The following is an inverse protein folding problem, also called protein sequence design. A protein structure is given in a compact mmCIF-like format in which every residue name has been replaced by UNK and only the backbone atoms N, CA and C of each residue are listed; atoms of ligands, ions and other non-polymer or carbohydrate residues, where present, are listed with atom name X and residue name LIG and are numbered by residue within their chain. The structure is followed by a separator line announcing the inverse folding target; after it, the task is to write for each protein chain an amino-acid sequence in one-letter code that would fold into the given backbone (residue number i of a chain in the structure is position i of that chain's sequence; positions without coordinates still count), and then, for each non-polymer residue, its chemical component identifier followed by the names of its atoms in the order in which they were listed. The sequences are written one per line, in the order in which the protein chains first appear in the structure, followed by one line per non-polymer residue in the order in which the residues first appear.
data_IF_089217452987
#
_entry.id   IF_089217452987
#
_cell.length_a   1.000
_cell.length_b   1.000
_cell.length_c   1.000
_cell.angle_alpha   90.00
_cell.angle_beta   90.00
_cell.angle_gamma   90.00
#
_symmetry.space_group_name_H-M   'P 1'
#
loop_
_entity.id
_entity.type
_entity.pdbx_description
1 polymer ?
#
# COMPACT_ATOMS: atom_id res chain seq x y z
N UNK A 1 46.91 -10.54 -57.92
CA UNK A 1 47.19 -9.99 -56.26
C UNK A 1 46.00 -9.42 -55.85
N UNK A 2 45.15 -9.77 -55.69
CA UNK A 2 43.73 -9.02 -54.38
C UNK A 2 43.22 -10.23 -54.01
N UNK A 3 43.22 -10.08 -52.79
CA UNK A 3 42.69 -10.75 -51.80
C UNK A 3 41.28 -9.67 -51.26
N UNK A 4 40.43 -10.42 -51.89
CA UNK A 4 39.22 -10.29 -51.08
C UNK A 4 38.83 -10.68 -49.77
N UNK A 5 39.26 -10.05 -48.55
CA UNK A 5 38.53 -10.57 -47.66
C UNK A 5 37.52 -9.77 -46.90
N UNK A 6 36.29 -10.70 -47.14
CA UNK A 6 34.96 -10.28 -46.13
C UNK A 6 35.03 -10.79 -44.52
N UNK A 7 35.16 -9.69 -43.91
CA UNK A 7 34.89 -9.90 -42.49
C UNK A 7 33.46 -9.72 -42.40
N UNK A 8 32.90 -10.75 -41.86
CA UNK A 8 31.73 -11.34 -41.29
C UNK A 8 31.53 -10.77 -40.09
N UNK A 9 31.38 -9.28 -40.06
CA UNK A 9 30.85 -9.13 -38.68
C UNK A 9 29.65 -9.89 -37.85
N UNK A 10 29.72 -10.89 -37.44
CA UNK A 10 28.68 -11.49 -36.36
C UNK A 10 28.56 -10.27 -34.86
N UNK A 11 27.31 -9.12 -35.45
CA UNK A 11 27.10 -8.20 -34.78
C UNK A 11 25.41 -9.03 -33.64
N UNK A 12 26.47 -9.05 -32.04
CA UNK A 12 25.80 -9.70 -31.56
C UNK A 12 24.59 -8.89 -30.74
N UNK A 13 23.46 -9.39 -31.17
CA UNK A 13 22.06 -8.38 -30.63
C UNK A 13 22.13 -8.64 -29.08
N UNK A 14 22.85 -7.83 -28.38
CA UNK A 14 22.24 -7.33 -26.99
C UNK A 14 20.91 -7.07 -26.61
N UNK A 15 20.16 -8.00 -26.08
CA UNK A 15 19.35 -7.49 -26.02
C UNK A 15 18.98 -6.88 -24.16
N UNK A 16 18.77 -5.64 -24.92
CA UNK A 16 18.54 -4.37 -23.35
C UNK A 16 17.25 -4.98 -22.79
N UNK A 17 17.40 -5.76 -21.44
CA UNK A 17 16.22 -5.61 -21.24
C UNK A 17 16.17 -4.55 -20.10
N UNK A 18 14.86 -3.71 -21.01
CA UNK A 18 14.88 -2.79 -20.10
C UNK A 18 13.64 -2.74 -18.84
N UNK A 19 14.48 -2.54 -17.87
CA UNK A 19 14.12 -2.58 -16.61
C UNK A 19 12.94 -1.59 -16.53
N UNK A 20 11.11 -2.15 -16.26
CA UNK A 20 10.62 -0.99 -16.20
C UNK A 20 10.67 -0.26 -15.07
N UNK A 21 11.27 0.72 -15.35
CA UNK A 21 11.09 1.83 -14.05
C UNK A 21 9.55 1.84 -13.60
N UNK A 22 8.93 1.43 -12.70
CA UNK A 22 7.54 1.82 -12.04
C UNK A 22 7.95 3.65 -11.98
N UNK A 23 7.01 4.58 -12.01
CA UNK A 23 7.05 6.06 -11.65
C UNK A 23 7.67 6.23 -10.29
N UNK A 24 8.66 6.95 -10.91
CA UNK A 24 9.23 7.51 -9.51
C UNK A 24 8.41 8.14 -8.34
N UNK A 25 7.95 6.98 -7.32
CA UNK A 25 7.12 8.45 -6.36
C UNK A 25 7.81 8.50 -5.17
N UNK A 26 8.79 10.31 -5.74
CA UNK A 26 9.27 10.71 -4.87
C UNK A 26 8.16 10.54 -3.06
N UNK A 27 9.00 10.10 -2.13
CA UNK A 27 8.00 9.29 -1.03
C UNK A 27 8.83 10.64 0.07
N UNK A 28 7.85 11.24 0.32
CA UNK A 28 8.41 12.37 1.32
C UNK A 28 8.41 14.34 1.10
N UNK A 29 7.73 14.23 0.21
CA UNK A 29 7.79 15.66 -0.37
C UNK A 29 7.23 16.32 0.83
N UNK A 30 6.95 16.34 1.79
CA UNK A 30 6.87 17.47 2.92
C UNK A 30 7.55 17.36 3.98
N UNK A 31 8.72 16.12 3.81
CA UNK A 31 9.74 15.94 4.86
C UNK A 31 9.29 14.51 6.04
N UNK A 32 9.96 14.66 7.15
CA UNK A 32 10.28 13.50 7.77
C UNK A 32 8.58 13.78 8.62
N UNK A 33 7.62 13.08 8.73
CA UNK A 33 6.83 13.33 9.29
C UNK A 33 6.69 13.70 10.59
N UNK A 34 6.16 14.59 11.95
CA UNK A 34 5.69 14.89 12.79
C UNK A 34 5.40 14.03 13.57
N UNK A 35 5.33 13.38 14.88
CA UNK A 35 4.76 12.49 15.67
C UNK A 35 2.97 12.70 15.98
N UNK A 36 2.41 11.91 15.52
CA UNK A 36 1.05 12.54 15.79
C UNK A 36 0.64 12.10 17.80
N UNK A 37 0.42 13.19 17.92
CA UNK A 37 -0.09 13.18 19.28
C UNK A 37 -1.71 13.41 19.86
N UNK A 38 -2.08 13.81 18.96
CA UNK A 38 -3.49 14.17 18.92
C UNK A 38 -4.72 13.81 18.47
N UNK A 39 -4.74 11.93 17.98
CA UNK A 39 -5.62 11.76 17.64
C UNK A 39 -6.89 11.66 18.88
N UNK A 40 -8.21 12.50 18.05
CA UNK A 40 -9.09 12.70 18.82
C UNK A 40 -10.02 12.19 19.62
N UNK A 41 -9.94 10.79 19.12
CA UNK A 41 -10.39 9.55 20.29
C UNK A 41 -9.77 8.49 20.07
N UNK A 42 -9.11 8.44 21.37
CA UNK A 42 -8.02 7.46 22.05
C UNK A 42 -8.51 6.27 21.90
N UNK A 43 -8.48 4.97 21.24
CA UNK A 43 -8.94 3.58 20.92
C UNK A 43 -10.44 3.56 19.55
N UNK A 44 -10.22 4.83 18.61
CA UNK A 44 -11.01 4.74 17.70
C UNK A 44 -10.63 3.82 16.58
N UNK A 45 -11.04 3.04 16.42
CA UNK A 45 -10.88 1.92 15.39
C UNK A 45 -11.30 1.78 14.28
N UNK A 46 -10.21 1.46 13.01
CA UNK A 46 -10.82 1.61 11.56
C UNK A 46 -9.82 -0.12 11.07
N UNK A 47 -11.22 -0.71 10.28
CA UNK A 47 -10.75 -1.80 10.04
C UNK A 47 -11.13 -1.91 8.03
N UNK A 48 -10.35 -2.51 7.97
CA UNK A 48 -10.33 -3.29 6.46
C UNK A 48 -10.41 -4.65 6.16
N UNK A 49 -11.46 -5.07 5.51
CA UNK A 49 -11.51 -6.36 5.58
C UNK A 49 -11.23 -6.93 4.33
N UNK A 50 -10.99 -7.70 3.78
CA UNK A 50 -10.44 -8.25 2.70
C UNK A 50 -10.90 -9.83 2.97
N UNK A 51 -11.61 -10.17 1.69
CA UNK A 51 -12.85 -11.44 1.30
C UNK A 51 -12.44 -11.78 -0.27
N UNK A 52 -10.82 -11.36 -0.74
CA UNK A 52 -11.02 -12.02 -2.08
C UNK A 52 -10.35 -13.25 -2.15
N UNK A 53 -10.04 -14.46 -3.16
CA UNK A 53 -9.44 -15.38 -3.45
C UNK A 53 -8.05 -15.05 -2.88
N UNK A 54 -7.33 -14.38 -3.08
CA UNK A 54 -5.78 -13.92 -2.97
C UNK A 54 -5.54 -13.45 -1.45
N UNK A 55 -6.06 -13.02 -0.78
CA UNK A 55 -6.51 -12.41 0.84
C UNK A 55 -7.43 -12.23 1.25
N UNK A 56 -7.68 -12.80 2.48
CA UNK A 56 -8.65 -12.91 3.05
C UNK A 56 -8.34 -12.42 4.55
N UNK A 57 -9.39 -11.83 5.73
CA UNK A 57 -9.22 -11.65 7.12
C UNK A 57 -9.43 -9.76 7.28
N UNK A 58 -8.34 -9.43 8.18
CA UNK A 58 -8.44 -8.04 8.27
C UNK A 58 -7.35 -7.47 8.54
N UNK A 59 -7.12 -5.76 8.61
CA UNK A 59 -6.05 -4.81 8.75
C UNK A 59 -6.81 -3.76 9.99
N UNK A 60 -6.70 -3.95 11.12
CA UNK A 60 -7.02 -2.67 12.07
C UNK A 60 -5.98 -1.61 12.57
N UNK A 61 -6.38 -0.89 12.58
CA UNK A 61 -5.76 0.56 12.58
C UNK A 61 -6.46 1.21 14.03
N UNK A 62 -5.95 1.17 14.87
CA UNK A 62 -6.62 1.98 16.46
C UNK A 62 -5.61 3.19 17.02
N UNK A 63 -6.34 3.93 17.27
CA UNK A 63 -5.48 5.35 17.67
C UNK A 63 -5.30 5.26 18.70
N UNK A 64 -3.80 5.78 18.90
CA UNK A 64 -3.03 5.25 20.25
C UNK A 64 -2.68 7.08 20.78
N UNK A 65 -2.25 7.24 21.76
CA UNK A 65 -1.70 8.44 22.33
C UNK A 65 -0.36 8.99 21.34
N UNK A 66 0.25 8.42 20.91
CA UNK A 66 1.24 8.54 20.02
C UNK A 66 0.59 7.70 18.81
N UNK A 67 0.66 7.99 17.12
CA UNK A 67 0.04 7.41 16.11
C UNK A 67 -0.99 6.57 16.23
N UNK A 68 -0.33 4.99 15.97
CA UNK A 68 -1.91 4.37 15.40
C UNK A 68 -1.31 3.29 15.87
N UNK A 69 -1.46 2.25 16.16
CA UNK A 69 -1.34 0.64 17.06
C UNK A 69 -2.13 0.10 15.29
N UNK A 70 -1.22 -0.60 14.64
CA UNK A 70 -1.46 -1.53 13.69
C UNK A 70 -1.65 -3.11 13.80
N UNK A 71 -3.12 -4.02 13.33
CA UNK A 71 -3.02 -5.56 13.64
C UNK A 71 -3.22 -6.16 12.16
N UNK A 72 -3.01 -6.91 11.63
CA UNK A 72 -2.54 -7.90 10.66
C UNK A 72 -2.80 -9.30 11.09
N UNK A 73 -4.42 -9.33 10.65
CA UNK A 73 -4.75 -10.62 10.88
C UNK A 73 -4.93 -11.26 9.02
N UNK A 74 -4.18 -12.15 8.71
CA UNK A 74 -4.56 -11.94 6.82
C UNK A 74 -3.83 -13.71 6.91
N UNK A 75 -4.99 -14.47 5.69
CA UNK A 75 -4.38 -15.55 5.50
C UNK A 75 -4.80 -15.73 3.90
N UNK A 76 -4.31 -17.09 3.68
CA UNK A 76 -3.98 -17.54 1.90
C UNK A 76 -3.03 -16.68 0.87
N UNK A 77 -2.18 -15.94 1.98
CA UNK A 77 -0.71 -15.57 1.00
C UNK A 77 -0.12 -16.78 0.58
N UNK A 78 0.49 -16.70 -0.75
CA UNK A 78 0.74 -18.18 -0.77
C UNK A 78 2.50 -17.47 -0.61
N UNK A 79 2.95 -18.85 -0.55
CA UNK A 79 4.36 -18.82 0.01
C UNK A 79 5.57 -18.55 -1.20
N UNK A 80 5.43 -18.40 -1.90
CA UNK A 80 6.40 -18.48 -3.46
C UNK A 80 6.40 -17.11 -4.43
N UNK A 81 5.09 -16.48 -3.81
CA UNK A 81 4.81 -15.37 -4.27
C UNK A 81 5.24 -14.05 -3.46
N UNK A 82 5.18 -14.67 -2.36
CA UNK A 82 6.07 -13.51 -1.25
C UNK A 82 7.53 -12.82 -1.73
N UNK A 83 8.12 -11.96 -1.20
CA UNK A 83 7.61 -11.09 0.26
C UNK A 83 6.25 -10.55 -0.55
N UNK A 84 5.67 -10.36 0.47
CA UNK A 84 4.24 -8.94 0.03
C UNK A 84 4.47 -8.28 0.53
N UNK A 85 4.54 -6.77 0.40
CA UNK A 85 4.33 -5.47 0.55
C UNK A 85 2.84 -5.36 1.02
N UNK A 86 2.53 -4.58 1.87
CA UNK A 86 1.47 -3.54 1.90
C UNK A 86 1.14 -2.22 2.03
N UNK A 87 0.58 -1.69 1.45
CA UNK A 87 0.46 0.07 1.81
C UNK A 87 -0.83 0.99 1.62
N UNK A 88 -0.91 1.96 2.52
CA UNK A 88 -2.35 3.17 2.29
C UNK A 88 -2.01 3.41 0.76
N UNK A 89 -2.96 3.56 0.41
CA UNK A 89 -3.08 4.08 -1.26
C UNK A 89 -3.89 5.11 -1.00
N UNK A 90 -4.21 6.09 -1.94
CA UNK A 90 -4.88 7.93 -1.51
C UNK A 90 -6.30 7.43 -1.89
N UNK A 91 -7.03 6.63 -2.58
CA UNK A 91 -8.03 6.19 -2.72
C UNK A 91 -8.95 5.38 -1.98
N UNK A 92 -10.71 5.26 -1.54
CA UNK A 92 -10.69 4.13 -1.23
C UNK A 92 -10.98 3.04 -2.15
N UNK A 93 -11.35 1.81 -2.19
CA UNK A 93 -11.46 1.08 -2.89
C UNK A 93 -13.03 1.30 -3.68
N UNK A 94 -12.71 1.02 -5.21
CA UNK A 94 -14.42 1.21 -5.77
C UNK A 94 -14.98 0.06 -5.72
N UNK A 95 -16.21 0.20 -6.19
CA UNK A 95 -16.93 -0.80 -6.19
C UNK A 95 -16.42 -2.21 -7.11
N UNK A 96 -15.86 -1.37 -8.13
CA UNK A 96 -15.48 -2.52 -9.06
C UNK A 96 -14.97 -3.76 -8.83
N UNK A 97 -13.82 -3.05 -7.68
CA UNK A 97 -12.89 -4.04 -7.08
C UNK A 97 -11.52 -4.00 -7.54
N UNK A 98 -11.51 -2.98 -8.39
CA UNK A 98 -10.15 -2.98 -9.77
C UNK A 98 -9.57 -1.63 -8.23
N UNK A 99 -8.23 -2.64 -7.91
CA UNK A 99 -7.06 -2.21 -6.84
C UNK A 99 -6.31 -0.58 -7.64
N UNK A 100 -6.48 -1.31 -8.93
CA UNK A 100 -5.51 0.38 -9.79
C UNK A 100 -6.13 1.30 -9.38
N UNK A 101 -7.49 1.18 -9.64
CA UNK A 101 -8.30 2.84 -9.02
C UNK A 101 -7.99 3.62 -7.70
N UNK A 102 -7.81 2.57 -6.36
CA UNK A 102 -7.46 3.12 -5.55
C UNK A 102 -6.09 4.27 -5.65
N UNK A 103 -5.25 4.70 -6.92
CA UNK A 103 -4.11 5.53 -6.99
C UNK A 103 -2.87 4.84 -7.17
N UNK A 104 -1.87 6.08 -6.26
CA UNK A 104 -0.79 6.02 -5.42
C UNK A 104 -1.08 5.69 -4.24
N UNK A 105 0.47 5.18 -3.62
CA UNK A 105 0.50 5.85 -2.27
C UNK A 105 0.59 6.70 -1.46
N UNK A 106 0.35 6.73 -0.39
CA UNK A 106 -0.03 7.53 0.72
C UNK A 106 1.24 8.29 1.35
N UNK A 107 2.09 8.99 0.43
CA UNK A 107 3.89 8.89 0.34
C UNK A 107 3.66 10.12 0.66
N UNK A 108 2.97 11.28 1.22
CA UNK A 108 2.92 12.96 1.81
C UNK A 108 4.46 13.04 2.45
N UNK A 109 4.51 11.96 3.38
CA UNK A 109 5.90 12.16 4.32
C UNK A 109 6.98 11.07 3.75
N UNK A 110 8.17 11.03 4.56
CA UNK A 110 8.61 9.95 4.99
C UNK A 110 7.91 9.85 6.10
N UNK A 111 7.05 8.63 6.19
CA UNK A 111 6.16 8.34 7.48
C UNK A 111 6.44 7.56 8.75
N UNK A 112 6.57 7.82 9.57
CA UNK A 112 6.95 6.88 10.73
C UNK A 112 5.47 6.94 11.56
N UNK A 113 4.58 7.70 11.41
CA UNK A 113 2.90 8.16 12.32
C UNK A 113 1.70 8.57 11.26
N UNK A 114 1.30 7.28 10.97
CA UNK A 114 0.10 7.80 10.33
C UNK A 114 -1.13 8.21 11.50
N UNK A 115 -2.25 8.62 11.34
CA UNK A 115 -2.94 9.23 11.73
C UNK A 115 -4.45 9.34 11.89
N UNK A 116 -5.28 8.82 12.97
CA UNK A 116 -6.87 9.44 12.74
C UNK A 116 -7.74 10.33 12.94
N UNK A 117 -6.44 11.01 13.09
CA UNK A 117 -6.75 12.48 13.14
C UNK A 117 -7.20 13.43 11.69
N UNK A 118 -8.16 13.88 11.25
CA UNK A 118 -8.85 14.45 9.68
C UNK A 118 -7.86 15.50 9.74
N UNK A 119 -7.45 16.31 10.52
CA UNK A 119 -7.00 17.25 10.52
C UNK A 119 -4.92 17.32 10.08
N UNK A 120 -4.96 15.75 10.70
CA UNK A 120 -3.73 15.59 9.89
C UNK A 120 -3.31 15.14 8.46
N UNK A 121 -2.26 15.60 8.31
CA UNK A 121 -2.07 15.44 6.48
C UNK A 121 -1.48 13.70 6.79
N UNK A 122 -1.01 13.19 7.66
CA UNK A 122 -1.42 11.63 7.69
C UNK A 122 -2.45 11.22 8.00
N UNK A 123 -3.44 11.60 7.88
CA UNK A 123 -4.92 10.97 8.20
C UNK A 123 -4.68 10.02 6.92
N UNK A 124 -5.54 8.49 7.85
CA UNK A 124 -5.44 7.54 6.75
C UNK A 124 -7.12 6.92 6.61
N UNK A 125 -8.20 7.63 7.30
CA UNK A 125 -9.50 7.35 7.36
C UNK A 125 -9.94 7.38 5.86
N UNK A 126 -10.79 6.34 5.41
CA UNK A 126 -11.23 5.81 4.27
C UNK A 126 -10.63 5.88 2.92
N UNK A 127 -9.36 5.41 3.60
CA UNK A 127 -8.49 5.09 2.40
C UNK A 127 -8.49 3.98 2.04
N UNK A 128 -7.57 3.02 1.13
CA UNK A 128 -7.27 1.52 0.88
C UNK A 128 -6.02 0.99 1.80
N UNK A 129 -5.94 0.04 1.94
CA UNK A 129 -5.39 -0.98 2.06
C UNK A 129 -4.42 -2.04 1.19
N UNK A 130 -3.42 -2.14 0.22
CA UNK A 130 -3.32 -2.56 -0.63
C UNK A 130 -2.03 -3.70 -0.78
N UNK A 131 -2.46 -4.98 -0.96
CA UNK A 131 -1.10 -6.07 -0.73
C UNK A 131 -0.48 -6.16 -2.04
N UNK A 132 0.63 -6.37 -2.27
CA UNK A 132 1.06 -6.76 -3.68
C UNK A 132 2.24 -7.55 -3.22
N UNK A 133 2.01 -8.62 -4.48
CA UNK A 133 2.83 -9.86 -4.39
C UNK A 133 4.56 -9.38 -4.93
N UNK A 134 5.30 -10.37 -5.25
CA UNK A 134 6.74 -10.19 -5.25
C UNK A 134 6.96 -9.70 -6.54
N UNK A 135 6.19 -9.71 -7.42
CA UNK A 135 5.99 -8.64 -9.06
C UNK A 135 5.70 -7.40 -8.88
N UNK A 136 4.87 -7.22 -7.74
CA UNK A 136 4.61 -5.73 -7.43
C UNK A 136 3.20 -5.70 -7.93
N UNK A 137 2.42 -6.88 -8.33
CA UNK A 137 1.07 -6.72 -8.85
C UNK A 137 -0.17 -6.48 -7.76
N UNK A 138 -1.04 -5.53 -7.74
CA UNK A 138 -2.16 -5.20 -6.35
C UNK A 138 -2.93 -7.26 -6.35
N UNK A 139 -2.87 -7.37 -5.11
CA UNK A 139 -3.35 -9.03 -5.47
C UNK A 139 -4.85 -8.65 -4.57
N UNK A 140 -4.67 -7.68 -3.41
CA UNK A 140 -6.08 -7.22 -2.96
C UNK A 140 -5.82 -5.83 -2.32
N UNK A 141 -7.19 -5.42 -2.37
CA UNK A 141 -7.48 -3.62 -1.65
C UNK A 141 -9.10 -4.06 -0.52
N UNK A 142 -9.00 -3.28 0.28
CA UNK A 142 -9.57 -3.05 1.10
C UNK A 142 -9.86 -1.85 1.73
N UNK A 143 -11.14 -0.80 1.81
CA UNK A 143 -10.75 0.75 2.76
C UNK A 143 -11.24 0.31 3.98
N UNK A 144 -10.38 1.41 4.75
CA UNK A 144 -10.08 1.21 6.20
C UNK A 144 -11.38 2.16 6.06
N UNK A 145 -12.33 1.51 7.14
CA UNK A 145 -13.71 1.61 7.71
C UNK A 145 -13.65 1.87 8.68
N UNK A 146 -14.22 3.25 9.64
CA UNK A 146 -14.47 3.49 10.75
C UNK A 146 -15.32 2.39 11.19
N UNK A 147 -15.31 1.97 12.52
CA UNK A 147 -16.02 0.63 12.95
C UNK A 147 -17.02 1.96 14.31
N UNK A 148 -18.06 2.08 14.08
CA UNK A 148 -18.79 2.66 15.06
C UNK A 148 -19.12 1.78 16.50
N UNK A 149 -18.61 2.04 17.32
CA UNK A 149 -18.71 1.63 18.84
C UNK A 149 -20.59 1.72 18.44
N UNK A 150 -21.21 0.26 18.73
CA UNK A 150 -22.39 0.07 19.09
C UNK A 150 -22.67 1.24 20.38
N UNK A 151 -23.38 1.85 21.09
CA UNK A 151 -23.55 2.47 22.25
C UNK A 151 -24.08 1.26 22.87
N UNK A 152 -23.43 0.67 23.76
CA UNK A 152 -23.62 -0.31 24.94
C UNK A 152 -24.93 0.18 25.26
N UNK A 153 -26.13 0.24 25.03
CA UNK A 153 -27.62 0.00 25.20
C UNK A 153 -27.75 -0.60 26.54
N UNK A 154 -27.47 -0.44 27.65
CA UNK A 154 -27.98 -1.28 28.91
C UNK A 154 -29.26 -1.18 28.72
N UNK A 155 -29.20 -2.59 28.77
CA UNK A 155 -30.57 -3.14 28.84
C UNK A 155 -30.44 -4.30 29.85
#
# INVERSE_FOLDING_TARGET
MQLISLFALLGAAAVAVGQVTGPNVTTGALGDAKEVRNNPVIGETWVSTFNSDAVRGTVKAVAHTVGINYTLDVTGLVVDKGPYKYHIHVRATPESGNCTETGGHLDSFNDKYTALNPIQLGYIGDRSIVFHDNTGARIACATLKKVEKDDDTCH
#
